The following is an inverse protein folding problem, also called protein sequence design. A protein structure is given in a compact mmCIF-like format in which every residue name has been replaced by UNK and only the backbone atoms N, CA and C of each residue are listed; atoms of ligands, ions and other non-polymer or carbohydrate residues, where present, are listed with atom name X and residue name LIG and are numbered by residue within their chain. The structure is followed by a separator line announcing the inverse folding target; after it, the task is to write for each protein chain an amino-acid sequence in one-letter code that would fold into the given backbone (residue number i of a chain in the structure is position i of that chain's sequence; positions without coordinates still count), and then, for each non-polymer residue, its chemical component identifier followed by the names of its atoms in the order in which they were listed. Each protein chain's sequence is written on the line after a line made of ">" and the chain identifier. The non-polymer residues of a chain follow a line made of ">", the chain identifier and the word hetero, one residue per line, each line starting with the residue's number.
data_IF_184025472347
#
_entry.id   IF_184025472347
#
_cell.length_a   1.000
_cell.length_b   1.000
_cell.length_c   1.000
_cell.angle_alpha   90.00
_cell.angle_beta   90.00
_cell.angle_gamma   90.00
#
_symmetry.space_group_name_H-M   'P 1'
#
loop_
_entity.id
_entity.type
_entity.pdbx_description
1 polymer ?
#
# COMPACT_ATOMS: atom_id res chain seq x y z
N UNK A 1 -16.25 33.22 4.48
CA UNK A 1 -14.90 32.08 4.87
C UNK A 1 -14.31 31.73 4.70
N UNK A 2 -13.25 32.55 5.26
CA UNK A 2 -11.51 32.33 4.69
C UNK A 2 -11.17 30.86 5.00
N UNK A 3 -11.85 29.58 3.99
CA UNK A 3 -10.58 28.51 4.51
C UNK A 3 -9.32 28.67 4.69
N UNK A 4 -8.88 28.30 5.77
CA UNK A 4 -7.72 28.35 6.67
C UNK A 4 -7.11 26.94 5.28
N UNK A 5 -6.36 27.75 4.47
CA UNK A 5 -5.37 26.77 3.21
C UNK A 5 -4.50 25.61 3.81
N UNK A 6 -3.62 26.05 4.98
CA UNK A 6 -2.90 25.13 5.89
C UNK A 6 -3.69 23.95 6.21
N UNK A 7 -5.06 24.34 7.16
CA UNK A 7 -5.89 23.26 7.51
C UNK A 7 -6.22 22.35 6.62
N UNK A 8 -7.07 22.91 5.32
CA UNK A 8 -7.12 21.93 4.05
C UNK A 8 -5.66 20.96 3.72
N UNK A 9 -4.79 21.66 3.19
CA UNK A 9 -3.25 20.94 2.87
C UNK A 9 -3.46 19.86 4.02
N UNK A 10 -3.24 20.29 5.66
CA UNK A 10 -3.01 19.20 6.81
C UNK A 10 -4.27 17.90 6.76
N UNK A 11 -5.02 18.15 6.11
CA UNK A 11 -6.60 17.46 5.82
C UNK A 11 -5.76 16.84 4.94
N UNK A 12 -5.80 17.04 3.54
CA UNK A 12 -5.05 16.02 2.65
C UNK A 12 -4.08 15.51 2.52
N UNK A 13 -3.06 15.78 3.31
CA UNK A 13 -1.76 15.06 3.75
C UNK A 13 -2.57 13.51 4.62
N UNK A 14 -3.43 13.73 5.71
CA UNK A 14 -3.51 12.83 6.08
C UNK A 14 -4.40 11.88 5.67
N UNK A 15 -5.29 12.54 5.10
CA UNK A 15 -6.22 11.87 4.32
C UNK A 15 -5.85 10.86 3.04
N UNK A 16 -4.51 11.14 1.93
CA UNK A 16 -3.46 10.63 1.46
C UNK A 16 -2.48 9.18 2.01
N UNK A 17 -2.89 9.68 3.35
CA UNK A 17 -1.43 8.62 4.41
C UNK A 17 -2.76 7.65 4.58
N UNK A 18 -4.02 7.76 5.10
CA UNK A 18 -4.70 7.03 5.36
C UNK A 18 -5.47 6.20 3.73
N UNK A 19 -5.47 6.98 2.86
CA UNK A 19 -5.90 6.07 1.05
C UNK A 19 -4.86 5.39 1.12
N UNK A 20 -3.81 5.60 1.34
CA UNK A 20 -2.14 4.90 0.77
C UNK A 20 -2.50 3.42 1.84
N UNK A 21 -2.84 3.36 2.95
CA UNK A 21 -2.99 2.36 4.02
C UNK A 21 -4.39 1.42 3.62
N UNK A 22 -5.46 1.91 3.21
CA UNK A 22 -6.73 1.70 2.83
C UNK A 22 -6.59 0.93 1.45
N UNK A 23 -5.84 1.68 0.54
CA UNK A 23 -5.43 0.57 -0.95
C UNK A 23 -4.74 -0.48 -0.49
N UNK A 24 -3.25 -0.21 0.18
CA UNK A 24 -2.64 -1.15 0.51
C UNK A 24 -3.61 -2.53 1.10
N UNK A 25 -4.19 -2.46 2.20
CA UNK A 25 -5.02 -3.66 2.67
C UNK A 25 -6.28 -4.00 1.57
N UNK A 26 -6.93 -3.40 0.81
CA UNK A 26 -7.61 -3.68 -0.09
C UNK A 26 -6.87 -4.23 -1.12
N UNK A 27 -5.58 -4.24 -1.56
CA UNK A 27 -4.85 -4.85 -2.62
C UNK A 27 -4.52 -6.35 -1.84
N UNK A 28 -4.38 -6.55 -0.71
CA UNK A 28 -3.87 -7.81 -0.07
C UNK A 28 -5.36 -8.40 0.15
N UNK A 29 -6.29 -7.99 0.60
CA UNK A 29 -7.22 -8.54 0.75
C UNK A 29 -8.09 -9.25 -0.37
N UNK A 30 -8.33 -8.68 -1.65
CA UNK A 30 -9.19 -8.73 -3.01
C UNK A 30 -8.46 -10.11 -3.55
N UNK A 31 -7.48 -10.67 -3.26
CA UNK A 31 -7.17 -12.13 -3.69
C UNK A 31 -7.98 -13.22 -2.54
N UNK A 32 -8.42 -12.76 -1.29
CA UNK A 32 -8.56 -13.86 -0.54
C UNK A 32 -10.02 -13.58 -0.99
N UNK A 33 -10.61 -12.75 -0.89
CA UNK A 33 -11.92 -12.62 -1.67
C UNK A 33 -12.32 -13.13 -2.54
N UNK A 34 -11.79 -13.05 -3.70
CA UNK A 34 -11.82 -13.46 -5.04
C UNK A 34 -11.71 -15.51 -4.89
N UNK A 35 -10.64 -16.01 -4.12
CA UNK A 35 -10.44 -17.52 -3.83
C UNK A 35 -11.78 -17.82 -3.06
N UNK A 36 -12.47 -17.12 -2.13
CA UNK A 36 -13.67 -17.48 -1.35
C UNK A 36 -15.47 -17.59 -1.76
N UNK A 37 -14.90 -16.43 -2.57
CA UNK A 37 -16.62 -15.90 -2.54
C UNK A 37 -17.22 -15.36 -4.11
N UNK A 38 -15.79 -16.16 -5.41
CA UNK A 38 -15.68 -15.70 -6.71
C UNK A 38 -16.12 -14.01 -7.10
N UNK A 39 -16.71 -13.53 -6.06
CA UNK A 39 -16.87 -11.92 -6.16
C UNK A 39 -16.43 -11.08 -5.46
N UNK A 40 -15.50 -9.82 -6.06
CA UNK A 40 -15.20 -8.90 -5.35
C UNK A 40 -16.11 -7.65 -4.62
N UNK A 41 -16.34 -7.72 -3.48
CA UNK A 41 -17.35 -7.38 -2.26
C UNK A 41 -17.40 -5.73 -2.98
N UNK A 42 -18.74 -5.35 -2.86
CA UNK A 42 -19.13 -4.21 -3.18
C UNK A 42 -18.39 -3.22 -2.61
N UNK A 43 -17.75 -3.33 -1.33
CA UNK A 43 -16.92 -1.95 -0.53
C UNK A 43 -15.96 -2.08 -1.21
N UNK A 44 -15.14 -2.69 -1.91
CA UNK A 44 -13.93 -2.98 -2.42
C UNK A 44 -14.12 -2.09 -3.63
N UNK A 45 -15.21 -1.80 -4.62
CA UNK A 45 -15.80 -0.77 -5.52
C UNK A 45 -15.66 0.53 -5.30
N UNK A 46 -16.25 0.47 -3.97
CA UNK A 46 -16.21 2.20 -3.41
C UNK A 46 -15.14 2.98 -3.21
N UNK A 47 -14.25 1.53 -1.94
CA UNK A 47 -12.77 1.97 -1.40
C UNK A 47 -11.88 2.79 -2.46
N UNK A 48 -11.49 2.03 -2.94
CA UNK A 48 -10.82 2.35 -4.20
C UNK A 48 -11.07 3.60 -4.98
N UNK A 49 -11.71 3.81 -5.71
CA UNK A 49 -12.10 4.85 -6.39
C UNK A 49 -11.89 5.85 -5.44
N UNK A 50 -12.41 6.07 -3.62
CA UNK A 50 -12.35 6.93 -3.31
C UNK A 50 -11.17 7.18 -2.80
N UNK A 51 -10.21 6.28 -2.55
CA UNK A 51 -8.91 6.41 -2.08
C UNK A 51 -8.13 7.09 -3.43
N UNK A 52 -8.37 7.03 -4.10
CA UNK A 52 -7.71 7.04 -5.89
C UNK A 52 -8.12 8.48 -6.00
N UNK A 53 -9.15 9.15 -5.76
CA UNK A 53 -9.70 10.32 -6.14
C UNK A 53 -8.70 11.42 -4.75
N UNK A 54 -8.89 10.94 -3.42
CA UNK A 54 -8.35 11.78 -2.57
C UNK A 54 -6.67 11.50 -3.03
N UNK A 55 -6.40 10.61 -3.35
CA UNK A 55 -4.61 10.68 -3.65
C UNK A 55 -4.36 11.91 -5.28
N UNK A 56 -5.43 11.72 -5.95
CA UNK A 56 -5.80 12.62 -7.08
C UNK A 56 -5.29 14.27 -5.98
N UNK A 57 -6.53 14.41 -5.88
CA UNK A 57 -6.54 15.86 -5.15
C UNK A 57 -5.71 16.21 -4.12
N UNK A 58 -4.96 15.10 -3.26
CA UNK A 58 -3.83 15.80 -2.97
C UNK A 58 -2.53 15.74 -3.43
N UNK A 59 -2.48 15.01 -4.99
CA UNK A 59 -1.53 15.70 -5.79
C UNK A 59 -1.64 17.00 -6.48
N UNK A 60 -3.05 17.18 -6.89
CA UNK A 60 -3.27 18.61 -7.31
C UNK A 60 -3.38 19.68 -6.52
N UNK A 61 -2.98 19.76 -5.41
CA UNK A 61 -2.74 20.75 -3.98
C UNK A 61 -1.59 20.44 -3.75
N UNK A 62 -0.67 20.05 -4.66
CA UNK A 62 0.70 20.15 -3.94
C UNK A 62 1.70 20.67 -4.80
N UNK A 63 2.27 21.99 -4.50
CA UNK A 63 3.68 22.56 -5.14
C UNK A 63 4.19 21.71 -5.85
N UNK A 64 4.63 20.69 -5.92
CA UNK A 64 5.05 19.94 -7.49
C UNK A 64 4.18 19.53 -8.28
N UNK A 65 4.87 19.34 -9.29
CA UNK A 65 4.26 18.97 -10.38
C UNK A 65 3.24 17.41 -10.15
N UNK A 66 2.20 17.17 -10.46
CA UNK A 66 0.95 16.73 -10.12
C UNK A 66 1.25 15.43 -10.07
N UNK A 67 1.60 14.82 -11.33
CA UNK A 67 2.01 13.36 -11.92
C UNK A 67 3.50 12.97 -10.87
N UNK A 68 4.57 13.56 -10.96
CA UNK A 68 5.40 13.59 -9.55
C UNK A 68 4.94 13.10 -8.83
N UNK A 69 4.38 13.70 -7.48
CA UNK A 69 3.98 13.84 -6.09
C UNK A 69 2.94 12.32 -6.80
N UNK A 70 1.59 12.12 -7.65
CA UNK A 70 1.29 11.88 -7.84
C UNK A 70 1.69 9.93 -7.59
N UNK A 71 3.06 9.67 -8.60
CA UNK A 71 3.98 8.61 -8.51
C UNK A 71 4.20 8.14 -7.26
N UNK A 72 4.99 9.37 -6.43
CA UNK A 72 5.38 9.21 -5.10
C UNK A 72 4.52 8.21 -4.26
N UNK A 73 3.15 9.02 -4.08
CA UNK A 73 2.14 8.66 -3.58
C UNK A 73 1.51 6.90 -3.67
N UNK A 74 1.60 6.80 -4.83
CA UNK A 74 1.81 5.54 -5.63
C UNK A 74 2.67 4.50 -5.20
N UNK A 75 4.27 4.91 -5.44
CA UNK A 75 4.93 4.12 -4.58
C UNK A 75 5.03 3.79 -3.42
N UNK A 76 4.53 4.84 -2.23
CA UNK A 76 4.38 4.41 -0.90
C UNK A 76 2.68 3.42 -0.60
N UNK A 77 2.14 3.49 -1.30
CA UNK A 77 1.08 2.20 -1.48
C UNK A 77 1.53 1.05 -1.96
N UNK A 78 2.71 0.69 -2.68
CA UNK A 78 3.42 -0.33 -3.27
C UNK A 78 4.19 -0.28 -1.77
N UNK A 79 5.15 0.22 -1.49
CA UNK A 79 5.79 -0.07 -0.06
C UNK A 79 5.07 -0.97 1.06
N UNK A 80 3.61 -0.65 1.27
CA UNK A 80 2.73 -0.52 2.15
C UNK A 80 2.73 -1.98 1.42
N UNK A 81 2.47 -1.89 0.76
CA UNK A 81 1.90 -3.19 0.29
C UNK A 81 2.90 -4.75 0.40
N UNK A 82 3.94 -4.05 0.03
CA UNK A 82 5.05 -4.94 0.51
C UNK A 82 5.12 -5.37 2.05
N UNK A 83 5.25 -4.39 2.46
CA UNK A 83 5.61 -4.53 3.98
C UNK A 83 4.49 -5.42 4.40
N UNK A 84 3.09 -5.55 4.55
CA UNK A 84 2.58 -6.88 4.70
C UNK A 84 2.65 -7.65 4.04
N UNK A 85 3.28 -7.83 2.76
CA UNK A 85 4.09 -9.61 2.46
C UNK A 85 4.80 -9.98 2.97
N UNK A 86 5.87 -9.25 3.53
CA UNK A 86 7.01 -9.23 4.57
C UNK A 86 6.43 -10.02 5.71
N UNK A 87 5.49 -9.13 6.61
CA UNK A 87 4.92 -9.28 7.37
C UNK A 87 4.00 -10.56 7.81
N UNK A 88 3.51 -10.84 6.54
CA UNK A 88 2.79 -12.18 5.95
C UNK A 88 3.71 -13.60 5.84
N UNK A 89 5.03 -13.10 5.42
CA UNK A 89 5.99 -14.09 5.47
C UNK A 89 6.43 -14.63 6.59
N UNK A 90 7.03 -13.27 7.54
CA UNK A 90 7.70 -13.42 9.09
C UNK A 90 5.97 -14.41 10.07
N UNK A 91 5.52 -14.10 9.55
CA UNK A 91 4.17 -15.11 10.00
C UNK A 91 4.33 -16.91 10.11
N UNK A 92 4.44 -16.78 8.51
CA UNK A 92 4.42 -18.18 7.94
C UNK A 92 6.05 -18.74 8.49
N UNK A 93 7.04 -18.37 8.30
CA UNK A 93 8.35 -18.36 9.53
C UNK A 93 7.66 -19.04 10.48
N UNK A 94 7.45 -17.95 11.45
CA UNK A 94 7.00 -17.95 13.42
C UNK A 94 6.10 -19.48 13.12
N UNK A 95 5.45 -19.62 12.34
CA UNK A 95 3.92 -20.45 12.78
C UNK A 95 4.63 -21.67 12.58
N UNK A 96 5.28 -22.04 11.70
CA UNK A 96 6.01 -23.50 11.78
C UNK A 96 7.20 -23.84 12.26
N UNK A 97 7.94 -22.53 12.50
CA UNK A 97 9.04 -22.80 13.61
C UNK A 97 7.91 -23.47 15.37
N UNK A 98 7.06 -22.90 15.27
CA UNK A 98 6.34 -23.24 16.76
C UNK A 98 5.55 -24.22 16.25
N UNK A 99 5.26 -25.35 15.43
CA UNK A 99 4.59 -26.53 14.98
C UNK A 99 2.88 -25.76 15.52
N UNK A 100 2.69 -24.58 15.25
CA UNK A 100 1.42 -24.04 15.03
C UNK A 100 0.25 -24.49 13.92
N UNK A 101 1.39 -24.68 12.76
CA UNK A 101 0.55 -25.07 11.53
C UNK A 101 1.32 -26.26 10.40
N UNK A 102 0.53 -27.40 9.70
CA UNK A 102 1.41 -28.17 9.36
C UNK A 102 1.42 -27.75 7.87
N UNK A 103 1.01 -27.08 6.91
CA UNK A 103 0.91 -27.08 5.63
C UNK A 103 1.73 -26.08 4.45
N UNK A 104 2.56 -25.36 5.16
CA UNK A 104 3.24 -24.25 4.23
C UNK A 104 4.74 -24.44 5.03
N UNK A 105 5.85 -24.84 3.43
CA UNK A 105 7.10 -24.73 3.87
C UNK A 105 7.32 -23.65 4.33
N UNK A 106 8.60 -23.89 5.26
CA UNK A 106 9.17 -22.46 5.72
C UNK A 106 9.93 -21.77 4.41
N UNK A 107 10.65 -22.35 3.34
CA UNK A 107 11.45 -21.61 2.33
C UNK A 107 10.34 -20.81 1.67
N UNK A 108 8.86 -21.23 1.96
CA UNK A 108 7.78 -20.02 1.29
C UNK A 108 7.74 -18.57 2.16
N UNK A 109 7.76 -19.23 2.96
CA UNK A 109 7.63 -17.95 4.05
C UNK A 109 8.95 -16.90 4.14
N UNK A 110 10.16 -17.64 3.96
CA UNK A 110 11.82 -16.90 3.81
C UNK A 110 11.88 -16.36 2.03
N UNK A 111 11.54 -16.80 0.90
CA UNK A 111 11.25 -16.43 -0.32
C UNK A 111 10.11 -15.43 -0.27
N UNK A 112 8.92 -15.10 0.18
CA UNK A 112 8.12 -14.03 0.51
C UNK A 112 8.57 -13.04 1.36
N UNK A 113 9.49 -13.50 2.43
CA UNK A 113 10.36 -11.85 3.06
C UNK A 113 11.68 -11.65 1.96
N UNK A 114 12.21 -12.24 1.19
CA UNK A 114 13.09 -11.50 0.45
C UNK A 114 12.45 -10.87 -0.92
N UNK A 115 11.62 -11.53 -1.51
CA UNK A 115 10.98 -10.67 -2.38
C UNK A 115 10.33 -9.35 -2.03
N UNK A 116 9.47 -9.31 -1.13
CA UNK A 116 9.68 -8.32 -0.04
C UNK A 116 10.49 -7.21 0.12
N UNK A 117 11.18 -7.65 1.10
CA UNK A 117 12.40 -6.84 1.40
C UNK A 117 13.02 -5.84 0.16
N UNK A 118 13.53 -6.56 -0.95
CA UNK A 118 13.82 -6.84 -1.88
C UNK A 118 13.26 -5.62 -2.84
N UNK A 119 12.17 -5.70 -2.86
CA UNK A 119 10.99 -4.81 -3.85
C UNK A 119 10.38 -3.36 -3.12
N UNK A 120 10.64 -3.73 -1.86
CA UNK A 120 10.27 -2.45 -1.20
C UNK A 120 12.30 -1.43 -1.24
N UNK A 121 13.18 -2.17 -1.20
CA UNK A 121 14.59 -1.55 -1.52
C UNK A 121 14.63 -0.78 -2.84
N UNK A 122 14.07 -1.63 -4.07
CA UNK A 122 13.85 -0.92 -5.28
C UNK A 122 12.77 0.26 -5.73
N UNK A 123 11.78 0.40 -4.89
CA UNK A 123 11.31 1.34 -4.52
C UNK A 123 11.19 2.57 -3.97
N UNK A 124 11.87 1.97 -2.94
CA UNK A 124 12.83 3.46 -2.12
C UNK A 124 13.66 4.13 -3.24
N UNK A 125 14.64 3.22 -3.50
CA UNK A 125 15.72 3.86 -4.85
C UNK A 125 14.68 4.43 -5.96
N UNK A 126 13.56 3.92 -6.62
CA UNK A 126 12.56 4.68 -7.79
C UNK A 126 12.41 5.98 -6.89
N UNK A 127 11.86 5.99 -5.72
CA UNK A 127 11.23 7.46 -5.30
C UNK A 127 12.06 8.27 -4.80
N UNK A 128 13.34 7.76 -4.38
CA UNK A 128 15.01 9.11 -4.35
C UNK A 128 15.11 9.59 -5.22
N UNK A 129 14.73 8.81 -6.45
CA UNK A 129 15.67 8.99 -7.85
C UNK A 129 15.43 10.63 -8.46
N UNK A 130 16.44 11.10 -9.02
CA UNK A 130 16.67 12.42 -9.39
C UNK A 130 15.67 12.83 -10.31
N UNK A 131 14.60 11.67 -11.17
CA UNK A 131 13.90 11.72 -11.71
C UNK A 131 12.42 12.05 -11.22
N UNK A 132 12.34 11.94 -9.91
CA UNK A 132 10.99 11.99 -9.35
C UNK A 132 10.87 13.39 -8.16
N UNK A 133 12.07 13.69 -7.47
CA UNK A 133 12.30 14.88 -7.19
C UNK A 133 12.40 16.05 -8.20
#
# INVERSE_FOLDING_TARGET
>A
MKLNFDLLRTLLVIGSIFSCGMLALCILQIPSYTFSLEEIPFRFKIIIPICLLVLFLASYFSEAPTWKNFLKLVGYTICITLLGIVAYGIRTVIYNLFNLSVSTETGHGLLLICLGAGGIFIVIRCIKSKWLN
#
